data_IF_594069899191
#
_entry.id   IF_594069899191
#
_cell.length_a   1.000
_cell.length_b   1.000
_cell.length_c   1.000
_cell.angle_alpha   90.00
_cell.angle_beta   90.00
_cell.angle_gamma   90.00
#
_symmetry.space_group_name_H-M   'P 1'
#
loop_
_entity.id
_entity.type
_entity.pdbx_description
1 polymer ?
#
# COMPACT_ATOMS: atom_id res chain seq x y z
N UNK A 1 -27.86 -12.00 -0.11
CA UNK A 1 -27.25 -11.69 -1.27
C UNK A 1 -27.71 -12.36 -2.64
N UNK A 2 -27.55 -11.81 -3.80
CA UNK A 2 -27.57 -12.70 -4.81
C UNK A 2 -26.69 -13.74 -5.33
N UNK A 3 -27.16 -14.95 -5.62
CA UNK A 3 -26.40 -15.95 -5.64
C UNK A 3 -25.14 -15.89 -6.55
N UNK A 4 -25.10 -14.92 -7.49
CA UNK A 4 -23.82 -14.90 -8.45
C UNK A 4 -22.77 -14.37 -7.89
N UNK A 5 -23.13 -13.27 -6.90
CA UNK A 5 -21.77 -12.80 -6.25
C UNK A 5 -21.45 -13.84 -5.08
N UNK A 6 -22.07 -15.21 -4.57
CA UNK A 6 -21.49 -16.05 -3.80
C UNK A 6 -20.52 -17.46 -5.07
N UNK A 7 -21.09 -17.31 -6.40
CA UNK A 7 -20.02 -17.92 -7.34
C UNK A 7 -18.67 -16.61 -7.67
N UNK A 8 -18.85 -15.87 -7.56
CA UNK A 8 -17.57 -15.08 -7.99
C UNK A 8 -16.48 -15.47 -6.91
N UNK A 9 -17.43 -15.05 -5.91
CA UNK A 9 -16.49 -15.20 -3.95
C UNK A 9 -16.32 -16.15 -4.30
N UNK A 10 -16.65 -17.25 -4.06
CA UNK A 10 -16.10 -18.96 -4.78
C UNK A 10 -15.27 -18.64 -5.47
N UNK A 11 -15.01 -18.39 -6.69
CA UNK A 11 -13.80 -17.94 -7.70
C UNK A 11 -12.61 -17.22 -7.31
N UNK A 12 -12.88 -16.35 -6.49
CA UNK A 12 -11.80 -15.64 -6.08
C UNK A 12 -11.13 -15.75 -4.75
N UNK A 13 -11.67 -16.29 -4.10
CA UNK A 13 -11.09 -17.24 -2.94
C UNK A 13 -10.23 -18.64 -3.54
N UNK A 14 -10.73 -19.15 -4.54
CA UNK A 14 -10.10 -20.46 -5.15
C UNK A 14 -8.87 -20.50 -5.80
N UNK A 15 -8.57 -19.18 -6.65
CA UNK A 15 -8.37 -19.19 -7.89
C UNK A 15 -6.49 -18.28 -7.38
N UNK A 16 -6.26 -18.35 -5.61
CA UNK A 16 -4.95 -17.54 -5.59
C UNK A 16 -3.96 -18.22 -5.86
N UNK A 17 -3.79 -17.71 -6.94
CA UNK A 17 -2.70 -18.07 -7.90
C UNK A 17 -0.64 -17.12 -7.32
N UNK A 18 -0.51 -17.52 -7.14
CA UNK A 18 0.90 -16.36 -7.03
C UNK A 18 1.96 -16.63 -7.79
N UNK A 19 3.16 -15.66 -8.37
CA UNK A 19 4.44 -16.45 -9.15
C UNK A 19 5.57 -15.82 -8.42
N UNK A 20 6.06 -17.07 -7.85
CA UNK A 20 7.66 -16.86 -7.22
C UNK A 20 8.88 -17.47 -8.37
N UNK A 21 10.01 -17.22 -8.34
CA UNK A 21 10.91 -17.18 -9.14
C UNK A 21 10.30 -17.89 -10.43
N UNK A 22 9.86 -16.89 -11.15
CA UNK A 22 9.20 -17.25 -12.43
C UNK A 22 8.11 -18.68 -12.71
N UNK A 23 7.70 -19.30 -11.44
CA UNK A 23 7.20 -20.35 -11.32
C UNK A 23 5.98 -19.72 -10.47
N UNK A 24 4.66 -20.70 -10.60
CA UNK A 24 3.46 -20.63 -10.63
C UNK A 24 2.96 -21.28 -9.17
N UNK A 25 2.30 -20.68 -8.25
CA UNK A 25 2.17 -21.47 -6.99
C UNK A 25 0.90 -21.73 -6.81
N UNK A 26 0.12 -22.47 -5.95
CA UNK A 26 -1.46 -22.21 -5.97
C UNK A 26 -1.55 -22.12 -4.78
N UNK A 27 -2.12 -21.18 -4.17
CA UNK A 27 -2.12 -20.97 -2.78
C UNK A 27 -3.48 -22.17 -1.98
N UNK A 28 -2.76 -23.18 -1.13
CA UNK A 28 -4.15 -24.65 -0.88
C UNK A 28 -4.59 -24.34 0.27
N UNK A 29 -4.40 -23.35 1.19
CA UNK A 29 -4.53 -23.26 2.79
C UNK A 29 -4.96 -21.72 3.08
N UNK A 30 -5.85 -21.36 3.75
CA UNK A 30 -5.74 -19.98 3.89
C UNK A 30 -6.58 -19.31 3.18
N UNK A 31 -6.45 -17.62 3.62
CA UNK A 31 -6.80 -16.72 2.33
C UNK A 31 -5.25 -16.06 2.10
N UNK A 32 -5.62 -15.12 0.80
CA UNK A 32 -4.58 -14.63 0.08
C UNK A 32 -4.32 -13.27 0.76
N UNK A 33 -3.15 -13.27 1.13
CA UNK A 33 -2.77 -11.72 2.00
C UNK A 33 -2.62 -10.54 0.52
N UNK A 34 -3.47 -9.35 0.71
CA UNK A 34 -3.39 -8.00 -0.23
C UNK A 34 -4.59 -8.92 -1.00
N UNK A 35 -5.37 -9.82 -0.93
CA UNK A 35 -6.70 -9.89 -2.05
C UNK A 35 -7.73 -8.96 -1.19
N UNK A 36 -8.64 -7.95 -1.25
CA UNK A 36 -9.25 -7.17 -1.27
C UNK A 36 -10.30 -7.77 -0.41
N UNK A 37 -11.00 -9.25 -0.84
CA UNK A 37 -11.86 -9.44 -0.55
C UNK A 37 -11.63 -10.78 1.03
N UNK A 38 -10.28 -11.15 1.09
CA UNK A 38 -9.32 -11.85 2.25
C UNK A 38 -9.75 -11.51 3.77
N UNK A 39 -9.88 -10.27 4.09
CA UNK A 39 -9.96 -9.44 5.03
C UNK A 39 -11.42 -9.80 6.18
N UNK A 40 -12.34 -9.77 4.72
CA UNK A 40 -13.59 -9.52 4.93
C UNK A 40 -14.05 -10.98 5.37
N UNK A 41 -13.78 -11.85 4.51
CA UNK A 41 -14.13 -13.32 4.67
C UNK A 41 -13.41 -14.00 6.10
N UNK A 42 -12.21 -13.56 6.40
CA UNK A 42 -11.27 -13.99 7.69
C UNK A 42 -12.25 -13.42 8.66
N UNK A 43 -12.85 -11.83 8.95
CA UNK A 43 -13.75 -11.83 9.72
C UNK A 43 -14.55 -12.11 10.19
N UNK A 44 -15.49 -12.86 8.75
CA UNK A 44 -17.04 -13.86 8.80
C UNK A 44 -16.59 -14.99 9.55
N UNK A 45 -15.60 -15.93 9.12
CA UNK A 45 -14.97 -16.69 10.09
C UNK A 45 -14.16 -16.86 10.97
N UNK A 46 -14.13 -15.73 11.46
CA UNK A 46 -13.53 -15.22 12.59
C UNK A 46 -14.57 -14.99 13.67
N UNK A 47 -16.25 -14.35 13.56
CA UNK A 47 -16.86 -14.03 14.37
C UNK A 47 -17.71 -15.28 14.54
N UNK A 48 -17.73 -16.61 13.55
CA UNK A 48 -18.43 -17.78 13.68
C UNK A 48 -17.66 -18.24 14.15
N UNK A 49 -16.31 -18.79 14.51
CA UNK A 49 -15.56 -19.53 14.88
C UNK A 49 -15.78 -18.47 16.72
N UNK A 50 -15.51 -17.39 17.01
CA UNK A 50 -15.96 -16.06 18.19
C UNK A 50 -16.84 -17.08 19.00
N UNK A 51 -18.50 -17.23 17.90
CA UNK A 51 -19.51 -17.04 18.70
C UNK A 51 -19.57 -18.53 19.18
N UNK A 52 -19.02 -19.82 19.09
CA UNK A 52 -18.69 -21.28 19.05
C UNK A 52 -17.92 -21.20 19.95
N UNK A 53 -16.91 -20.66 20.35
CA UNK A 53 -15.98 -20.39 21.38
C UNK A 53 -16.76 -20.00 22.85
N UNK A 54 -16.89 -19.05 22.99
CA UNK A 54 -17.50 -17.85 23.81
C UNK A 54 -18.90 -18.64 24.21
N UNK A 55 -19.84 -19.64 23.22
CA UNK A 55 -21.00 -20.54 24.10
C UNK A 55 -20.45 -21.61 24.81
N UNK A 56 -19.04 -22.03 24.31
CA UNK A 56 -18.67 -23.35 24.60
C UNK A 56 -17.59 -23.47 25.87
N UNK A 57 -17.48 -22.38 25.96
CA UNK A 57 -16.20 -21.70 26.83
C UNK A 57 -16.47 -22.35 28.24
N UNK A 58 -15.28 -23.44 28.77
CA UNK A 58 -15.15 -23.36 30.28
C UNK A 58 -15.60 -22.67 31.46
N UNK A 59 -15.51 -21.07 30.71
CA UNK A 59 -14.97 -19.96 31.70
C UNK A 59 -15.76 -19.04 31.11
N UNK A 60 -16.75 -17.88 31.03
CA UNK A 60 -17.16 -16.97 30.16
C UNK A 60 -16.34 -15.92 30.61
N UNK A 61 -15.67 -15.07 29.68
CA UNK A 61 -15.12 -13.96 29.94
C UNK A 61 -15.69 -12.48 30.15
N UNK A 62 -15.30 -12.10 31.32
CA UNK A 62 -15.87 -10.65 31.17
C UNK A 62 -16.07 -9.64 30.29
N UNK A 63 -14.82 -9.67 29.87
CA UNK A 63 -14.68 -9.01 28.43
C UNK A 63 -14.00 -9.69 27.44
N UNK A 64 -14.48 -9.80 26.12
CA UNK A 64 -13.49 -10.67 24.95
C UNK A 64 -14.19 -9.31 23.71
N UNK A 65 -13.02 -8.70 23.42
CA UNK A 65 -13.08 -7.88 21.86
C UNK A 65 -11.93 -8.21 21.25
N UNK A 66 -11.58 -8.35 19.94
CA UNK A 66 -11.04 -8.36 18.85
C UNK A 66 -11.27 -7.27 18.08
N UNK A 67 -9.62 -7.07 18.02
CA UNK A 67 -9.31 -6.23 16.48
C UNK A 67 -8.60 -6.81 15.45
N UNK A 68 -9.34 -7.65 14.24
CA UNK A 68 -8.26 -7.76 13.36
C UNK A 68 -8.00 -9.12 13.91
N UNK A 69 -6.82 -9.65 14.33
CA UNK A 69 -5.68 -10.68 14.53
C UNK A 69 -5.30 -10.60 16.25
N UNK A 70 -5.89 -9.50 16.97
CA UNK A 70 -5.14 -9.86 17.94
C UNK A 70 -6.38 -9.25 19.28
N UNK A 71 -6.94 -10.32 20.26
CA UNK A 71 -8.39 -10.32 20.84
C UNK A 71 -7.54 -9.99 22.76
N UNK A 72 -8.29 -9.02 23.28
CA UNK A 72 -7.89 -8.33 24.33
C UNK A 72 -9.52 -9.28 25.08
N UNK A 73 -8.60 -9.91 26.19
CA UNK A 73 -9.58 -10.52 26.81
C UNK A 73 -8.88 -10.85 28.37
N UNK A 74 -10.53 -10.38 29.29
CA UNK A 74 -10.44 -10.34 30.91
C UNK A 74 -11.00 -11.65 31.22
N UNK A 75 -10.06 -12.57 31.95
CA UNK A 75 -10.32 -13.73 32.74
C UNK A 75 -9.69 -13.75 34.54
N UNK A 76 -10.38 -14.60 35.03
CA UNK A 76 -9.15 -15.18 36.32
C UNK A 76 -8.32 -15.45 36.30
N UNK A 77 -7.12 -15.35 36.55
CA UNK A 77 -5.99 -16.01 36.25
C UNK A 77 -5.42 -17.20 36.40
N UNK A 78 -6.51 -18.13 37.11
CA UNK A 78 -6.30 -19.70 37.46
C UNK A 78 -6.85 -20.30 35.96
N UNK A 79 -7.97 -19.76 35.26
CA UNK A 79 -9.09 -20.24 33.85
C UNK A 79 -7.91 -19.51 33.09
N UNK A 80 -7.24 -18.80 32.67
CA UNK A 80 -6.43 -18.08 31.04
C UNK A 80 -6.22 -19.40 30.27
N UNK A 81 -5.00 -20.39 31.03
CA UNK A 81 -4.70 -21.44 30.26
C UNK A 81 -5.72 -22.58 30.09
N UNK A 82 -6.64 -22.74 30.91
CA UNK A 82 -8.12 -23.23 30.61
C UNK A 82 -8.60 -22.78 29.46
N UNK A 83 -9.06 -21.36 29.17
CA UNK A 83 -9.88 -21.03 28.05
C UNK A 83 -8.99 -20.85 26.63
N UNK A 84 -7.66 -20.84 26.83
CA UNK A 84 -6.33 -20.91 25.72
C UNK A 84 -6.24 -22.28 24.93
N UNK A 85 -6.77 -23.84 25.76
CA UNK A 85 -6.29 -24.14 25.32
C UNK A 85 -7.79 -24.63 24.78
N UNK A 86 -8.71 -24.54 25.42
CA UNK A 86 -10.29 -24.50 24.77
C UNK A 86 -9.83 -23.42 23.50
N UNK A 87 -10.06 -22.61 23.37
CA UNK A 87 -9.83 -21.66 21.84
C UNK A 87 -9.12 -22.72 21.13
N UNK A 88 -7.83 -23.59 21.35
CA UNK A 88 -7.22 -24.46 20.17
C UNK A 88 -7.76 -25.38 20.12
N UNK A 89 -8.74 -25.94 20.77
CA UNK A 89 -9.24 -27.40 20.16
C UNK A 89 -10.01 -27.67 19.52
N UNK A 90 -11.06 -26.16 19.23
CA UNK A 90 -12.11 -25.71 18.37
C UNK A 90 -11.65 -25.82 16.90
N UNK A 91 -10.23 -25.82 16.42
CA UNK A 91 -9.94 -25.82 15.11
C UNK A 91 -8.13 -26.02 14.90
N UNK A 92 -8.27 -27.15 14.54
CA UNK A 92 -6.29 -27.25 14.20
C UNK A 92 -5.85 -26.53 14.14
N UNK A 93 -6.38 -25.64 12.64
CA UNK A 93 -5.31 -24.90 11.49
C UNK A 93 -5.04 -23.31 12.33
N UNK A 94 -6.12 -23.55 13.54
CA UNK A 94 -6.31 -21.82 14.10
C UNK A 94 -5.41 -22.05 15.07
N UNK A 95 -4.35 -21.35 15.82
CA UNK A 95 -4.17 -21.13 17.07
C UNK A 95 -3.73 -19.68 17.89
N UNK A 96 -3.84 -20.08 18.56
CA UNK A 96 -4.02 -18.95 19.72
C UNK A 96 -2.84 -18.54 20.25
N UNK A 97 -2.64 -17.62 20.21
CA UNK A 97 -0.98 -17.23 21.53
C UNK A 97 -1.76 -16.22 22.63
N UNK A 98 -1.21 -16.10 23.70
CA UNK A 98 -1.37 -15.43 25.34
C UNK A 98 -0.28 -14.73 25.81
N UNK A 99 -0.52 -13.36 25.98
CA UNK A 99 0.08 -12.49 26.56
C UNK A 99 -0.19 -12.24 27.74
N UNK A 100 0.32 -12.49 28.87
CA UNK A 100 -0.81 -12.63 30.58
C UNK A 100 0.38 -11.33 30.90
N UNK A 101 -0.80 -10.57 31.78
CA UNK A 101 -0.38 -9.61 32.36
C UNK A 101 0.95 -9.73 33.46
N UNK A 102 1.38 -8.68 33.32
CA UNK A 102 2.78 -8.23 34.38
C UNK A 102 3.05 -6.93 34.78
N UNK A 103 2.87 -7.06 35.83
CA UNK A 103 3.19 -5.58 36.55
C UNK A 103 2.02 -5.21 36.98
N UNK A 104 0.81 -5.65 36.97
CA UNK A 104 -0.49 -4.73 36.67
C UNK A 104 -0.89 -4.36 35.19
N UNK A 105 0.10 -4.63 34.06
CA UNK A 105 0.01 -3.85 33.26
C UNK A 105 0.00 -4.85 31.84
N UNK A 106 -0.50 -5.02 30.81
CA UNK A 106 -0.89 -5.83 29.23
C UNK A 106 -0.73 -4.84 28.38
N UNK A 107 0.02 -4.70 27.17
CA UNK A 107 -0.22 -4.29 26.09
C UNK A 107 -1.04 -4.40 25.33
N UNK A 108 -2.06 -4.05 24.83
CA UNK A 108 -2.85 -4.17 23.74
C UNK A 108 -2.92 -2.83 22.33
N UNK A 109 -2.12 -3.38 21.34
CA UNK A 109 -1.91 -2.51 19.89
C UNK A 109 -0.83 -1.38 20.26
N UNK A 110 -1.64 0.19 20.32
CA UNK A 110 -1.27 0.85 20.77
C UNK A 110 -0.96 1.54 21.79
N UNK A 111 -1.69 0.45 23.11
CA UNK A 111 -2.01 1.21 24.04
C UNK A 111 -1.33 0.37 25.38
N UNK A 112 -1.09 0.93 26.83
CA UNK A 112 -0.61 0.01 27.86
C UNK A 112 -1.73 0.25 28.22
N UNK A 113 -2.27 -1.00 29.06
CA UNK A 113 -3.67 -0.74 29.96
C UNK A 113 -3.06 -1.39 31.06
N UNK A 114 -3.34 -0.76 32.44
CA UNK A 114 -2.71 -0.74 33.46
C UNK A 114 -3.50 -0.99 34.84
N UNK A 115 -3.68 -1.75 35.51
CA UNK A 115 -4.46 -2.33 36.68
C UNK A 115 -4.45 -1.05 37.59
N UNK A 116 -5.08 0.00 37.61
CA UNK A 116 -4.98 0.53 39.07
C UNK A 116 -5.28 0.31 40.63
N UNK A 117 -4.59 -0.07 41.71
CA UNK A 117 -4.77 -0.57 42.75
C UNK A 117 -6.37 -0.38 43.36
N UNK A 118 -7.40 0.71 42.95
CA UNK A 118 -8.76 1.18 43.36
C UNK A 118 -9.53 -0.23 41.78
N UNK A 119 -8.79 -0.83 41.80
CA UNK A 119 -9.47 -1.63 40.26
C UNK A 119 -9.75 -0.64 39.28
N UNK A 120 -9.19 0.53 39.37
CA UNK A 120 -9.83 1.45 37.98
C UNK A 120 -9.07 1.08 36.70
N UNK A 121 -9.03 0.95 35.41
CA UNK A 121 -8.04 1.14 34.21
C UNK A 121 -7.42 2.24 34.08
N UNK A 122 -6.19 2.27 33.88
CA UNK A 122 -5.19 3.20 33.89
C UNK A 122 -4.99 3.11 32.35
N UNK A 123 -4.37 3.88 31.43
CA UNK A 123 -4.32 3.68 30.09
C UNK A 123 -3.22 4.81 29.91
N UNK A 124 -1.92 4.21 28.96
CA UNK A 124 -0.85 4.98 28.23
C UNK A 124 -0.43 4.88 27.02
N UNK A 125 0.14 5.13 26.53
CA UNK A 125 0.84 4.79 25.23
C UNK A 125 1.76 3.97 24.88
N UNK A 126 1.61 2.75 24.21
CA UNK A 126 2.57 1.70 24.18
C UNK A 126 3.78 2.00 23.22
N UNK A 127 5.10 1.33 23.49
CA UNK A 127 6.17 1.75 22.54
C UNK A 127 6.51 0.13 22.60
N UNK A 128 6.77 -0.48 21.92
CA UNK A 128 7.65 -1.83 21.54
C UNK A 128 8.88 -1.68 22.15
N UNK A 129 9.87 -2.82 22.84
CA UNK A 129 11.26 -2.73 22.85
C UNK A 129 12.11 -2.13 22.25
N UNK A 130 11.42 -2.11 20.80
CA UNK A 130 12.39 -1.93 20.06
C UNK A 130 12.40 -0.70 19.01
N UNK A 131 11.15 0.25 19.55
CA UNK A 131 11.06 1.39 19.41
C UNK A 131 12.03 2.19 19.40
N UNK A 132 12.62 3.15 18.35
CA UNK A 132 13.42 3.84 17.99
C UNK A 132 13.81 4.87 18.01
N UNK A 133 12.03 5.23 18.25
CA UNK A 133 11.64 6.85 18.15
C UNK A 133 12.47 7.88 17.34
N UNK A 134 12.60 7.14 15.73
CA UNK A 134 13.30 7.36 14.70
C UNK A 134 11.82 8.15 13.81
N UNK A 135 11.79 9.33 13.48
CA UNK A 135 11.01 9.97 13.12
C UNK A 135 11.45 10.66 12.04
N UNK A 136 10.27 11.41 10.71
CA UNK A 136 10.71 12.28 9.68
C UNK A 136 11.95 13.54 10.45
N UNK A 137 13.24 13.06 10.27
CA UNK A 137 13.83 14.19 10.52
C UNK A 137 13.68 15.92 10.45
N UNK A 138 13.79 16.75 11.06
CA UNK A 138 13.56 18.24 10.77
C UNK A 138 13.99 18.52 9.94
N UNK A 139 15.61 18.19 9.59
CA UNK A 139 16.71 19.25 8.60
C UNK A 139 16.22 18.47 7.09
N UNK A 140 15.05 17.16 6.89
CA UNK A 140 15.01 16.69 5.88
C UNK A 140 14.12 17.52 4.94
N UNK A 141 14.51 17.66 3.47
CA UNK A 141 14.19 18.41 2.65
C UNK A 141 12.55 18.42 2.51
N UNK A 142 11.25 18.50 3.39
CA UNK A 142 10.08 18.56 3.39
C UNK A 142 9.51 20.01 3.84
N UNK A 143 8.04 20.10 2.87
CA UNK A 143 7.39 21.15 3.42
C UNK A 143 6.93 21.30 4.88
N UNK A 144 6.94 22.30 5.39
CA UNK A 144 7.18 22.47 7.01
C UNK A 144 5.78 22.19 7.40
N UNK A 145 4.65 21.99 7.16
CA UNK A 145 3.24 21.37 7.21
C UNK A 145 3.62 20.08 7.24
N UNK A 146 4.06 19.13 6.53
CA UNK A 146 4.33 17.99 6.85
C UNK A 146 4.93 17.42 7.89
N UNK A 147 6.58 18.38 8.18
CA UNK A 147 7.05 18.50 9.10
C UNK A 147 6.56 18.43 10.15
N UNK A 148 5.52 19.92 10.59
CA UNK A 148 4.34 19.94 11.54
C UNK A 148 3.36 18.66 11.95
N UNK A 149 2.93 18.00 10.98
CA UNK A 149 2.30 17.27 11.37
C UNK A 149 2.40 15.63 12.08
N UNK A 150 3.55 15.51 11.91
CA UNK A 150 4.40 14.89 12.95
C UNK A 150 4.34 14.96 14.32
N UNK A 151 4.76 16.09 14.58
CA UNK A 151 4.28 16.53 16.00
C UNK A 151 2.95 16.74 16.82
N UNK A 152 1.71 17.22 15.60
CA UNK A 152 0.77 17.01 15.65
C UNK A 152 0.42 15.88 16.03
N UNK A 153 0.54 14.92 15.31
CA UNK A 153 -0.16 13.56 15.11
C UNK A 153 0.41 12.74 16.45
N UNK A 154 1.84 12.73 16.83
CA UNK A 154 2.22 12.38 18.61
C UNK A 154 1.32 13.26 19.49
N UNK A 155 1.51 14.44 19.57
CA UNK A 155 0.61 15.37 20.67
C UNK A 155 -0.78 14.64 20.40
N UNK A 156 -1.60 14.64 19.56
CA UNK A 156 -3.06 13.79 19.65
C UNK A 156 -2.91 12.73 20.03
N UNK A 157 -2.21 11.89 19.63
CA UNK A 157 -2.13 10.37 20.22
C UNK A 157 -1.91 10.61 21.18
N UNK A 158 -0.64 11.19 22.25
CA UNK A 158 -0.72 11.04 23.39
C UNK A 158 -2.14 11.64 24.13
N UNK A 159 -2.99 12.72 23.57
CA UNK A 159 -4.38 12.66 24.43
C UNK A 159 -5.14 12.40 24.45
N UNK A 160 -5.30 11.26 23.43
CA UNK A 160 -6.35 10.68 22.63
C UNK A 160 -6.09 9.31 23.61
N UNK A 161 -5.03 8.56 24.25
CA UNK A 161 -4.42 7.23 25.05
C UNK A 161 -4.51 7.45 25.86
N UNK A 162 -3.58 8.86 26.58
CA UNK A 162 -3.30 8.64 28.08
C UNK A 162 -4.41 9.28 28.95
N UNK A 163 -4.62 8.76 30.20
CA UNK A 163 -4.84 9.14 31.43
C UNK A 163 -4.69 10.53 31.62
N UNK A 164 -5.84 11.31 32.81
CA UNK A 164 -4.88 12.48 33.08
C UNK A 164 -3.05 12.40 33.85
N UNK A 165 -3.07 11.16 34.80
CA UNK A 165 -2.09 11.09 35.40
C UNK A 165 -1.04 10.83 34.68
N UNK A 166 -0.60 9.68 33.44
CA UNK A 166 0.13 9.87 32.29
C UNK A 166 0.52 10.35 31.15
N UNK A 167 -0.55 11.45 30.74
CA UNK A 167 -0.44 12.69 30.37
C UNK A 167 1.23 13.40 30.20
N UNK A 168 0.87 13.72 31.43
CA UNK A 168 2.29 14.75 31.45
C UNK A 168 3.81 14.03 31.46
N UNK A 169 3.67 13.06 31.41
CA UNK A 169 4.92 12.45 31.39
C UNK A 169 5.30 11.97 29.85
N UNK A 170 4.13 11.36 29.42
CA UNK A 170 4.30 10.83 27.51
C UNK A 170 4.18 12.18 27.22
N UNK A 171 3.35 13.24 27.20
CA UNK A 171 3.89 15.17 26.70
C UNK A 171 5.05 14.74 26.73
N UNK A 172 5.90 15.09 28.00
CA UNK A 172 7.63 15.26 28.04
C UNK A 172 7.95 14.20 27.56
N UNK A 173 8.00 12.90 27.11
CA UNK A 173 8.85 11.50 25.93
C UNK A 173 8.47 12.53 25.00
N UNK A 174 7.50 13.05 24.64
CA UNK A 174 7.11 13.43 23.05
C UNK A 174 7.92 14.39 22.61
N UNK A 175 8.26 15.64 23.35
CA UNK A 175 8.73 16.63 23.50
C UNK A 175 10.38 16.32 23.12
N UNK A 176 11.26 15.47 23.49
CA UNK A 176 11.77 15.00 24.25
C UNK A 176 12.23 14.23 22.43
N UNK A 177 11.14 13.63 22.14
CA UNK A 177 11.46 12.65 21.10
C UNK A 177 11.62 13.86 19.87
N UNK A 178 10.80 14.31 19.54
CA UNK A 178 10.71 15.66 18.75
C UNK A 178 11.98 16.61 18.62
N UNK A 179 13.00 16.57 20.20
CA UNK A 179 13.90 17.34 19.74
C UNK A 179 14.78 16.72 19.04
N UNK A 180 14.94 15.45 19.62
CA UNK A 180 16.18 14.51 19.03
C UNK A 180 15.70 14.65 17.65
N UNK A 181 14.76 14.39 16.91
CA UNK A 181 14.43 14.14 15.61
C UNK A 181 14.71 15.66 14.96
N UNK A 182 14.95 17.16 15.38
CA UNK A 182 15.34 18.82 15.12
C UNK A 182 13.83 19.08 14.69
N UNK A 183 12.38 18.48 15.34
CA UNK A 183 11.35 19.02 14.70
C UNK A 183 10.52 20.09 15.82
N UNK A 184 9.82 20.95 15.07
CA UNK A 184 9.39 21.75 15.97
C UNK A 184 8.19 20.92 16.54
N UNK A 185 8.39 21.75 18.05
CA UNK A 185 7.46 21.11 19.31
C UNK A 185 5.87 22.15 19.06
N UNK A 186 4.72 21.31 18.85
CA UNK A 186 3.49 22.26 18.63
C UNK A 186 3.36 23.32 19.59
N UNK A 187 2.98 24.44 19.01
CA UNK A 187 2.45 25.32 20.46
C UNK A 187 0.77 24.81 20.40
N UNK A 188 0.16 24.44 21.39
CA UNK A 188 -1.17 24.92 21.38
C UNK A 188 -1.93 26.09 20.97
N UNK A 189 -2.50 26.00 19.28
CA UNK A 189 -2.81 27.32 19.37
C UNK A 189 -4.81 26.35 18.95
N UNK A 190 -5.32 26.95 20.07
CA UNK A 190 -6.93 26.98 19.10
C UNK A 190 -6.90 27.78 18.28
N UNK A 191 -7.40 27.99 17.31
CA UNK A 191 -7.83 28.88 15.90
C UNK A 191 -8.85 28.22 15.50
N UNK A 192 -10.07 28.86 16.53
CA UNK A 192 -11.64 28.78 15.35
C UNK A 192 -11.66 29.50 14.35
N UNK A 193 -10.80 29.26 13.78
CA UNK A 193 -10.54 29.67 12.43
C UNK A 193 -11.81 29.33 11.52
N UNK A 194 -12.68 29.62 11.67
CA UNK A 194 -13.81 29.43 9.82
C UNK A 194 -12.97 29.47 8.93
N UNK A 195 -13.20 28.36 7.86
CA UNK A 195 -12.42 28.03 7.01
C UNK A 195 -13.73 28.65 6.15
N UNK A 196 -13.12 29.75 4.88
CA UNK A 196 -14.00 30.74 3.93
C UNK A 196 -13.72 29.52 3.29
N UNK A 197 -15.25 30.11 2.46
CA UNK A 197 -15.74 29.13 1.09
C UNK A 197 -14.60 29.02 0.38
N UNK A 198 -14.14 27.86 0.22
CA UNK A 198 -13.47 27.50 -0.82
C UNK A 198 -13.89 27.48 -2.24
N UNK A 199 -14.20 27.77 -3.50
CA UNK A 199 -14.29 27.96 -4.85
C UNK A 199 -13.34 26.55 -4.86
N UNK A 200 -14.18 25.56 -5.36
CA UNK A 200 -13.42 24.12 -6.13
C UNK A 200 -12.73 24.74 -7.28
N UNK A 201 -11.21 24.36 -7.40
CA UNK A 201 -10.32 24.63 -7.92
C UNK A 201 -9.28 23.60 -8.07
N UNK A 202 -8.93 22.76 -9.21
CA UNK A 202 -8.22 21.77 -9.39
C UNK A 202 -6.80 21.67 -8.15
N UNK A 203 -6.20 21.10 -7.63
CA UNK A 203 -5.57 21.36 -6.27
C UNK A 203 -3.90 21.01 -7.62
N UNK A 204 -2.77 22.22 -7.15
CA UNK A 204 -1.82 21.88 -7.56
C UNK A 204 -0.77 21.35 -7.00
N UNK A 205 0.28 19.99 -7.37
CA UNK A 205 0.72 19.30 -6.75
C UNK A 205 2.56 19.76 -7.39
N UNK A 206 3.27 20.36 -6.54
CA UNK A 206 4.60 20.83 -6.55
C UNK A 206 5.65 19.96 -6.10
N UNK A 207 6.89 19.88 -6.64
CA UNK A 207 8.06 19.46 -6.09
C UNK A 207 8.58 20.13 -4.95
N UNK A 208 8.82 19.38 -3.65
CA UNK A 208 9.03 21.13 -2.62
C UNK A 208 10.47 21.30 -3.33
N UNK A 209 10.86 22.71 -3.20
CA UNK A 209 11.84 23.23 -2.95
C UNK A 209 12.08 24.48 -2.02
N UNK A 210 12.55 24.34 -0.78
CA UNK A 210 12.93 25.50 -0.14
C UNK A 210 12.62 26.85 -0.51
N UNK A 211 12.01 27.91 -0.01
CA UNK A 211 12.02 28.92 -0.69
C UNK A 211 11.48 29.22 -2.18
N UNK A 212 12.00 28.31 -2.97
CA UNK A 212 10.68 28.56 -4.45
C UNK A 212 9.36 28.13 -3.98
N UNK A 213 8.99 27.38 -3.87
CA UNK A 213 7.62 26.60 -3.52
C UNK A 213 6.99 27.30 -2.62
N UNK A 214 7.51 27.54 -2.02
CA UNK A 214 6.97 28.56 -0.54
C UNK A 214 5.94 29.53 -1.48
N UNK A 215 6.34 30.12 -2.26
CA UNK A 215 6.90 31.81 -2.94
C UNK A 215 5.78 31.39 -3.82
N UNK A 216 5.65 30.51 -4.85
CA UNK A 216 4.75 29.75 -5.59
C UNK A 216 3.49 29.96 -4.96
N UNK A 217 3.25 28.64 -3.60
CA UNK A 217 2.42 28.50 -2.96
C UNK A 217 1.56 29.24 -2.67
N UNK A 218 2.52 30.58 -2.09
CA UNK A 218 1.55 32.02 -1.82
C UNK A 218 1.00 32.54 -2.80
N UNK A 219 1.13 32.89 -3.54
CA UNK A 219 0.49 33.19 -5.44
C UNK A 219 -0.78 32.47 -5.29
N UNK A 220 -0.47 31.10 -5.73
CA UNK A 220 -1.50 30.11 -6.20
C UNK A 220 -2.56 30.22 -4.76
N UNK A 221 -2.03 30.44 -3.78
CA UNK A 221 -2.85 30.64 -2.16
C UNK A 221 -4.35 31.70 -2.58
N UNK A 222 -3.39 32.66 -3.16
CA UNK A 222 -4.32 33.80 -3.76
C UNK A 222 -4.97 33.93 -4.44
N UNK A 223 -4.59 32.80 -5.66
CA UNK A 223 -5.61 32.46 -6.45
C UNK A 223 -6.70 31.36 -5.78
N UNK A 224 -7.28 31.09 -4.82
CA UNK A 224 -7.92 30.01 -4.00
C UNK A 224 -7.37 28.93 -4.88
N UNK A 225 -5.93 28.33 -5.53
CA UNK A 225 -5.82 26.95 -5.76
C UNK A 225 -4.85 26.47 -4.21
N UNK A 226 -5.57 25.49 -3.99
CA UNK A 226 -4.73 24.45 -2.93
C UNK A 226 -4.04 23.77 -3.90
N UNK A 227 -2.53 23.99 -2.75
CA UNK A 227 -1.07 23.33 -3.38
C UNK A 227 -0.87 22.24 -1.98
N UNK A 228 -0.19 20.72 -2.77
CA UNK A 228 0.67 19.66 -1.62
C UNK A 228 1.81 20.15 -2.90
N UNK A 229 2.83 19.96 -1.89
CA UNK A 229 3.92 19.33 -2.18
C UNK A 229 4.37 18.03 -1.78
N UNK A 230 5.24 17.74 -2.70
CA UNK A 230 6.23 16.26 -3.13
C UNK A 230 7.57 16.61 -2.90
N UNK A 231 8.21 15.54 -1.67
CA UNK A 231 9.56 15.46 -2.24
C UNK A 231 9.93 15.33 -3.55
N UNK A 232 11.10 15.68 -3.86
CA UNK A 232 11.89 15.82 -5.20
C UNK A 232 12.01 14.42 -5.65
N UNK A 233 12.51 13.60 -4.60
CA UNK A 233 13.33 12.34 -4.79
C UNK A 233 12.37 11.32 -3.25
N UNK A 234 12.33 10.00 -3.65
CA UNK A 234 12.01 9.41 -2.86
C UNK A 234 12.94 7.84 -2.78
N UNK A 235 13.09 7.78 -1.59
CA UNK A 235 13.87 6.47 -1.30
C UNK A 235 13.42 5.12 -2.01
N UNK A 236 12.38 5.02 -2.17
CA UNK A 236 11.70 3.82 -2.78
C UNK A 236 11.72 4.21 -4.34
N UNK A 237 12.84 5.37 -4.88
CA UNK A 237 13.29 5.41 -6.53
C UNK A 237 14.76 5.11 -6.49
N UNK A 238 15.53 4.91 -4.77
CA UNK A 238 16.83 3.94 -5.53
C UNK A 238 16.52 3.11 -5.17
N UNK A 239 15.53 2.41 -4.08
CA UNK A 239 15.70 1.14 -3.85
C UNK A 239 15.19 -0.15 -5.14
N UNK A 240 15.64 -0.58 -5.49
CA UNK A 240 15.36 -2.19 -6.12
C UNK A 240 13.43 -2.00 -5.82
N UNK A 241 12.83 -2.36 -6.53
CA UNK A 241 11.12 -2.84 -6.76
C UNK A 241 11.52 -4.11 -5.61
N UNK A 242 10.49 -4.47 -4.68
CA UNK A 242 10.57 -5.64 -3.82
C UNK A 242 9.91 -6.84 -5.06
N UNK A 243 9.01 -6.35 -5.67
CA UNK A 243 8.28 -6.90 -5.98
C UNK A 243 8.50 -7.58 -7.27
N UNK A 244 8.44 -9.31 -7.96
CA UNK A 244 9.57 -9.19 -9.31
C UNK A 244 8.95 -8.54 -10.67
N UNK A 245 9.54 -8.31 -11.12
CA UNK A 245 9.18 -7.56 -12.61
C UNK A 245 8.81 -8.61 -13.84
N UNK A 246 7.84 -8.66 -14.57
CA UNK A 246 7.75 -9.85 -15.13
C UNK A 246 7.80 -8.90 -16.53
N UNK A 247 8.80 -9.63 -17.28
CA UNK A 247 9.75 -9.06 -18.50
C UNK A 247 8.22 -9.40 -19.59
N UNK A 248 8.56 -8.08 -20.23
CA UNK A 248 7.50 -7.72 -21.26
C UNK A 248 6.03 -6.98 -20.95
N UNK A 249 5.26 -7.23 -19.39
CA UNK A 249 4.38 -6.81 -19.29
C UNK A 249 3.79 -4.98 -18.84
N UNK A 250 4.97 -4.60 -19.11
CA UNK A 250 4.85 -3.29 -19.22
C UNK A 250 4.22 -2.65 -20.44
N UNK A 251 3.17 -1.43 -20.52
CA UNK A 251 3.02 -0.96 -21.42
C UNK A 251 3.79 0.29 -22.45
N UNK A 252 4.36 0.68 -22.95
CA UNK A 252 4.91 1.90 -23.53
C UNK A 252 5.13 1.33 -25.42
N UNK A 253 6.36 2.02 -25.96
CA UNK A 253 6.74 1.91 -26.90
C UNK A 253 7.97 0.70 -27.05
N UNK A 254 8.14 -0.02 -28.28
CA UNK A 254 8.93 -1.23 -28.35
C UNK A 254 8.90 -1.00 -29.97
N UNK A 255 9.97 -2.06 -29.89
CA UNK A 255 11.21 -2.34 -31.26
C UNK A 255 10.97 -3.53 -31.79
N UNK A 256 10.85 -3.70 -32.56
CA UNK A 256 11.26 -5.10 -33.73
C UNK A 256 11.75 -5.04 -34.68
N UNK A 257 13.19 -5.94 -34.75
CA UNK A 257 14.06 -5.71 -35.52
C UNK A 257 13.53 -6.78 -36.53
N UNK A 258 13.89 -6.26 -38.19
CA UNK A 258 14.10 -7.57 -39.11
C UNK A 258 15.24 -7.53 -39.80
N UNK A 259 15.92 -8.68 -40.54
CA UNK A 259 16.92 -9.35 -41.24
C UNK A 259 17.44 -7.94 -42.34
N UNK A 260 16.37 -7.34 -43.00
CA UNK A 260 16.13 -6.53 -44.14
C UNK A 260 17.01 -5.14 -43.50
N UNK A 261 17.37 -5.20 -42.27
CA UNK A 261 17.69 -3.90 -41.79
C UNK A 261 17.23 -2.81 -41.28
N UNK A 262 15.42 -2.85 -41.51
CA UNK A 262 14.40 -1.90 -41.35
C UNK A 262 14.02 -2.48 -39.67
N UNK A 263 13.26 -1.33 -39.05
CA UNK A 263 12.64 -1.85 -37.76
C UNK A 263 11.39 -1.39 -37.87
N UNK A 264 10.66 -2.04 -37.42
CA UNK A 264 9.56 -1.13 -36.46
C UNK A 264 9.38 -1.16 -35.19
N UNK A 265 8.65 0.28 -35.46
CA UNK A 265 8.29 0.72 -33.78
C UNK A 265 6.90 0.88 -34.11
N UNK A 266 6.25 0.77 -32.48
CA UNK A 266 4.44 0.57 -32.44
C UNK A 266 4.58 0.89 -31.07
N UNK A 267 3.49 1.55 -30.48
CA UNK A 267 3.15 1.50 -29.28
C UNK A 267 2.07 0.60 -28.65
N UNK A 268 1.68 0.44 -27.43
CA UNK A 268 0.70 -0.50 -26.95
C UNK A 268 0.59 0.28 -25.58
N UNK A 269 -0.68 0.18 -24.93
CA UNK A 269 -1.62 0.40 -24.26
C UNK A 269 -1.16 -0.98 -23.16
N UNK A 270 -1.49 -2.25 -23.70
CA UNK A 270 -0.99 -3.47 -23.07
C UNK A 270 0.51 -3.72 -23.15
N UNK A 271 0.24 -5.09 -22.55
CA UNK A 271 1.96 -5.81 -22.56
C UNK A 271 2.20 -6.45 -24.01
N UNK A 272 3.46 -5.68 -23.69
CA UNK A 272 4.47 -5.79 -25.31
C UNK A 272 4.32 -7.31 -25.44
N UNK A 273 4.60 -8.43 -24.75
CA UNK A 273 4.38 -9.74 -24.63
C UNK A 273 2.87 -9.92 -25.41
N UNK A 274 1.91 -9.57 -25.01
CA UNK A 274 0.35 -9.80 -25.34
C UNK A 274 0.37 -8.92 -27.29
N UNK A 275 0.97 -7.83 -27.29
CA UNK A 275 1.04 -6.93 -28.66
C UNK A 275 1.83 -7.85 -29.57
N UNK A 276 3.12 -8.62 -29.53
CA UNK A 276 3.71 -9.30 -30.07
C UNK A 276 2.66 -10.49 -30.76
N UNK A 277 2.63 -11.14 -29.50
CA UNK A 277 1.54 -12.45 -29.92
C UNK A 277 0.34 -12.03 -30.84
N UNK A 278 -0.16 -10.95 -30.98
CA UNK A 278 -1.12 -10.09 -32.03
C UNK A 278 -0.13 -10.07 -33.53
N UNK A 279 0.33 -9.37 -33.28
CA UNK A 279 1.39 -9.45 -34.69
C UNK A 279 1.93 -10.54 -35.26
N UNK A 280 2.07 -11.73 -34.62
CA UNK A 280 2.35 -13.40 -34.87
C UNK A 280 1.16 -13.76 -35.70
N UNK A 281 0.15 -13.64 -34.88
CA UNK A 281 -1.15 -14.02 -35.22
C UNK A 281 -1.87 -13.41 -36.42
N UNK A 282 -1.36 -12.23 -36.48
CA UNK A 282 -1.88 -10.86 -37.86
C UNK A 282 -1.21 -12.03 -39.25
N UNK A 283 0.48 -12.49 -38.60
CA UNK A 283 1.18 -12.46 -40.37
C UNK A 283 0.71 -14.27 -40.27
N UNK A 284 0.19 -14.98 -39.44
CA UNK A 284 -0.12 -16.35 -39.30
C UNK A 284 -1.72 -16.33 -40.16
N UNK A 285 -2.44 -15.34 -40.21
CA UNK A 285 -3.92 -15.16 -40.85
C UNK A 285 -3.86 -14.50 -41.97
N UNK A 286 -2.58 -13.93 -42.53
CA UNK A 286 -2.50 -12.84 -43.42
C UNK A 286 -3.15 -11.78 -43.83
N UNK A 287 -3.67 -10.92 -42.70
CA UNK A 287 -4.17 -9.93 -41.96
C UNK A 287 -3.55 -8.34 -42.58
N UNK A 288 -3.54 -8.13 -44.00
CA UNK A 288 -2.91 -6.95 -44.17
C UNK A 288 -2.99 -6.16 -43.48
N UNK A 289 -4.36 -5.53 -43.56
CA UNK A 289 -4.69 -4.22 -43.37
C UNK A 289 -4.97 -3.67 -41.69
N UNK A 290 -4.35 -4.69 -40.83
CA UNK A 290 -4.37 -4.22 -39.34
C UNK A 290 -2.93 -4.46 -38.60
N UNK A 291 -2.21 -4.74 -39.21
CA UNK A 291 -0.46 -4.62 -38.97
C UNK A 291 0.59 -4.83 -39.96
N UNK A 292 1.09 -3.06 -39.89
CA UNK A 292 2.32 -3.13 -41.03
C UNK A 292 3.21 -3.70 -40.59
N UNK A 293 3.77 -4.33 -39.59
CA UNK A 293 4.51 -6.02 -39.44
C UNK A 293 3.87 -7.24 -40.66
N UNK A 294 2.45 -7.04 -40.60
CA UNK A 294 1.67 -7.96 -42.23
C UNK A 294 2.25 -7.83 -43.02
N UNK A 295 2.18 -6.56 -43.54
CA UNK A 295 1.93 -5.98 -44.59
C UNK A 295 3.59 -5.97 -45.31
N UNK A 296 4.72 -5.63 -44.29
CA UNK A 296 6.59 -5.94 -44.79
C UNK A 296 6.75 -7.33 -45.24
N UNK A 297 5.98 -8.14 -44.21
CA UNK A 297 6.47 -9.63 -44.54
C UNK A 297 5.59 -9.75 -45.97
N UNK A 298 4.73 -9.58 -46.19
CA UNK A 298 3.88 -9.73 -48.16
C UNK A 298 4.75 -8.95 -48.41
N UNK A 299 5.49 -7.92 -48.55
CA UNK A 299 5.67 -7.07 -50.07
C UNK A 299 7.13 -7.39 -50.17
N UNK A 300 7.68 -8.20 -48.94
CA UNK A 300 9.58 -8.65 -49.29
C UNK A 300 9.03 -10.18 -48.90
N UNK A 301 9.41 -11.26 -49.37
CA UNK A 301 8.85 -12.30 -49.41
C UNK A 301 10.57 -12.62 -48.75
N UNK A 302 11.28 -13.37 -48.21
CA UNK A 302 12.22 -13.76 -47.70
C UNK A 302 12.94 -12.89 -46.15
N UNK A 303 12.44 -12.56 -45.31
CA UNK A 303 13.18 -11.93 -44.26
C UNK A 303 12.42 -12.28 -42.72
N UNK A 304 13.53 -12.44 -41.78
CA UNK A 304 12.96 -12.64 -40.56
C UNK A 304 12.72 -11.58 -39.86
N UNK A 305 11.45 -11.71 -38.89
CA UNK A 305 11.27 -10.62 -38.07
C UNK A 305 11.38 -11.15 -36.92
N UNK A 306 12.54 -10.57 -35.78
CA UNK A 306 13.04 -11.05 -34.22
C UNK A 306 11.68 -10.44 -33.36
N UNK A 307 10.28 -11.92 -33.44
CA UNK A 307 9.63 -11.87 -32.30
C UNK A 307 9.86 -12.38 -31.14
N UNK A 308 11.40 -13.33 -31.07
CA UNK A 308 11.53 -13.76 -29.73
C UNK A 308 12.33 -12.62 -28.76
N UNK A 309 12.75 -11.58 -29.52
CA UNK A 309 13.59 -10.57 -28.94
C UNK A 309 13.00 -9.22 -29.08
N UNK A 310 11.79 -8.66 -28.06
CA UNK A 310 11.57 -7.44 -28.23
C UNK A 310 12.15 -6.36 -27.92
N UNK A 311 12.38 -5.16 -28.02
CA UNK A 311 13.27 -4.19 -27.41
C UNK A 311 12.45 -3.34 -26.75
N UNK A 312 12.09 -2.59 -25.34
CA UNK A 312 11.50 -1.78 -24.66
C UNK A 312 12.57 -0.81 -24.66
N UNK A 313 11.84 0.72 -25.72
CA UNK A 313 12.61 1.58 -25.83
C UNK A 313 12.09 3.17 -24.33
N UNK A 314 10.40 2.28 -24.34
CA UNK A 314 10.05 3.27 -22.96
C UNK A 314 9.08 2.74 -22.78
N UNK A 315 9.09 2.91 -21.43
CA UNK A 315 7.80 2.56 -20.32
C UNK A 315 6.58 3.87 -20.44
N UNK A 316 5.28 3.93 -20.68
CA UNK A 316 4.65 4.64 -20.79
C UNK A 316 3.23 4.35 -20.94
N UNK A 317 2.65 4.67 -20.02
CA UNK A 317 1.46 4.18 -19.63
C UNK A 317 0.34 5.22 -20.30
N UNK A 318 0.33 6.63 -19.72
CA UNK A 318 -0.59 7.68 -20.72
C UNK A 318 -0.21 8.27 -22.03
N UNK A 319 -1.46 8.36 -22.81
CA UNK A 319 -1.67 7.81 -24.20
C UNK A 319 -0.91 9.47 -24.85
N UNK A 320 -0.94 10.29 -24.37
CA UNK A 320 -0.18 11.46 -25.31
C UNK A 320 1.62 11.50 -25.04
N UNK A 321 1.68 11.54 -23.34
CA UNK A 321 3.37 11.27 -23.70
C UNK A 321 4.09 9.89 -24.50
N UNK A 322 3.23 8.88 -24.95
CA UNK A 322 3.71 7.43 -25.24
C UNK A 322 3.36 8.03 -26.73
N UNK A 323 2.13 8.65 -27.50
CA UNK A 323 2.57 8.60 -28.76
C UNK A 323 3.69 9.99 -29.72
N UNK A 324 4.01 10.79 -28.20
CA UNK A 324 5.19 11.93 -28.58
C UNK A 324 6.08 11.14 -29.04
N UNK A 325 6.50 9.93 -27.72
CA UNK A 325 7.42 9.08 -27.75
C UNK A 325 7.67 8.35 -28.97
N UNK A 326 6.30 7.86 -29.28
CA UNK A 326 6.80 6.93 -30.70
C UNK A 326 7.16 7.48 -31.84
N UNK A 327 6.29 8.96 -32.27
CA UNK A 327 6.85 9.60 -33.04
C UNK A 327 8.54 10.60 -33.00
N UNK A 328 8.88 10.25 -31.93
CA UNK A 328 10.39 10.83 -31.53
C UNK A 328 11.28 9.53 -32.24
N UNK A 329 10.58 8.31 -31.40
CA UNK A 329 12.04 7.41 -31.79
C UNK A 329 11.62 6.80 -33.59
N UNK A 330 10.34 6.63 -33.66
CA UNK A 330 10.04 7.02 -35.40
C UNK A 330 10.89 7.57 -36.12
N UNK A 331 11.03 8.77 -35.80
CA UNK A 331 12.58 9.88 -36.52
C UNK A 331 13.45 9.94 -36.58
N UNK A 332 14.37 8.92 -35.37
CA UNK A 332 15.53 8.52 -35.26
C UNK A 332 15.79 7.01 -35.36
N UNK A 333 14.99 6.48 -36.15
CA UNK A 333 15.42 4.76 -36.54
C UNK A 333 14.70 4.57 -38.33
N UNK A 334 16.31 3.77 -39.18
CA UNK A 334 15.09 3.66 -40.35
C UNK A 334 13.98 2.40 -40.46
N UNK A 335 13.20 2.64 -40.68
CA UNK A 335 11.85 2.19 -40.64
C UNK A 335 11.30 1.78 -41.41
N UNK A 336 10.08 0.49 -41.46
CA UNK A 336 9.36 -0.24 -42.22
C UNK A 336 8.14 0.28 -41.63
N UNK A 337 7.09 0.83 -41.97
CA UNK A 337 5.94 1.34 -40.98
C UNK A 337 4.64 1.49 -42.19
#
# INVERSE_FOLDING_TARGET
MPAEYAVLLKHCLTSGNLLWKEEFYKQVDGMAMGSPVSPIVADIFMEDFEEKALLTAPVNPRFYKRYVDDTFTILPSDKVTAFLNHLNSINSKIQFTMELEANNSLAFLDVLVIRNPNNTIGHTVYRKKNHTNRYLNGESHHHPSQLATVGKSLFQRARGICDRKHLAAELQHVKQVLQDNKLRVPRLRHSDRVKPATVERVPAVLPYVRGVTDKVGYILKRASIKTYYKPPKKISQFLPSVKCNIPLQDAGVYKLDCECGLSYIGQTKRSIKTRVKEHIADVKHRRSGKSAVCEHVQDRPHHYIRFDKPQILAKEHRFLPRMIREAIEIKKTSKFQ
#
